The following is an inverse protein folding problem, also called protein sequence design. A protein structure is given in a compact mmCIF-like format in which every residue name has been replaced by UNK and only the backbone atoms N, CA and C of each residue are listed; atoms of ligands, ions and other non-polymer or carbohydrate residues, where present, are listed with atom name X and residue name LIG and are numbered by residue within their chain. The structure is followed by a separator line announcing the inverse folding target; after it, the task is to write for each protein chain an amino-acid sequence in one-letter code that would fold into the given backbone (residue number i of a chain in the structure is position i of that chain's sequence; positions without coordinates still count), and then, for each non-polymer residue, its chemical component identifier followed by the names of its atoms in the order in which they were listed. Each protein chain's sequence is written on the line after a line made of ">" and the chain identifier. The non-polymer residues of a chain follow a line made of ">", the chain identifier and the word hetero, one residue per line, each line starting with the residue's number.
data_IF_690160167719
#
_entry.id   IF_690160167719
#
_cell.length_a   1.000
_cell.length_b   1.000
_cell.length_c   1.000
_cell.angle_alpha   90.00
_cell.angle_beta   90.00
_cell.angle_gamma   90.00
#
_symmetry.space_group_name_H-M   'P 1'
#
loop_
_entity.id
_entity.type
_entity.pdbx_description
1 polymer ?
#
# COMPACT_ATOMS: atom_id res chain seq x y z
N UNK A 1 4.19 40.49 19.49
CA UNK A 1 4.57 39.38 19.65
C UNK A 1 3.47 38.68 19.16
N UNK A 2 3.35 37.45 18.00
CA UNK A 2 2.51 37.19 17.85
C UNK A 2 1.44 36.04 18.70
N UNK A 3 0.53 36.11 18.66
CA UNK A 3 -0.59 35.51 19.38
C UNK A 3 -0.76 34.33 19.39
N UNK A 4 -0.48 33.43 19.41
CA UNK A 4 -0.78 32.14 18.84
C UNK A 4 -2.02 31.45 19.67
N UNK A 5 -2.88 31.15 19.77
CA UNK A 5 -4.32 30.52 20.01
C UNK A 5 -3.78 29.47 20.63
N UNK A 6 -4.00 28.69 21.88
CA UNK A 6 -3.80 28.02 22.34
C UNK A 6 -4.55 26.29 21.22
N UNK A 7 -3.84 25.86 20.49
CA UNK A 7 -4.85 24.89 20.18
C UNK A 7 -5.83 23.60 21.59
N UNK A 8 -6.76 23.79 21.48
CA UNK A 8 -7.33 22.82 22.02
C UNK A 8 -7.02 21.70 22.13
N UNK A 9 -6.78 20.97 22.65
CA UNK A 9 -6.06 19.57 21.91
C UNK A 9 -6.34 18.47 23.27
N UNK A 10 -7.59 17.52 22.33
CA UNK A 10 -8.08 16.64 22.91
C UNK A 10 -8.02 15.90 23.94
N UNK A 11 -8.20 15.50 25.19
CA UNK A 11 -8.09 15.00 26.38
C UNK A 11 -8.78 13.62 26.26
N UNK A 12 -6.92 12.70 25.98
CA UNK A 12 -7.70 11.36 25.34
C UNK A 12 -7.92 10.57 26.92
N UNK A 13 -8.76 9.99 26.59
CA UNK A 13 -9.34 9.27 27.92
C UNK A 13 -8.78 7.87 28.11
N UNK A 14 -8.85 7.39 28.88
CA UNK A 14 -8.41 5.75 29.33
C UNK A 14 -9.42 4.62 28.50
N UNK A 15 -10.80 5.26 28.14
CA UNK A 15 -11.10 4.20 27.72
C UNK A 15 -11.49 4.32 26.21
N UNK A 16 -11.18 5.66 25.58
CA UNK A 16 -11.04 5.56 24.21
C UNK A 16 -9.59 4.96 23.79
N UNK A 17 -8.86 4.77 24.53
CA UNK A 17 -7.19 4.18 24.20
C UNK A 17 -7.68 2.78 24.06
N UNK A 18 -8.81 2.26 25.08
CA UNK A 18 -9.20 0.71 25.20
C UNK A 18 -9.75 0.88 24.33
N UNK A 19 -10.75 1.34 23.41
CA UNK A 19 -11.53 1.00 22.12
C UNK A 19 -10.99 1.22 20.91
N UNK A 20 -9.91 1.80 21.13
CA UNK A 20 -8.91 2.04 19.43
C UNK A 20 -8.12 0.58 19.73
N UNK A 21 -7.82 0.06 20.52
CA UNK A 21 -7.38 -1.03 20.46
C UNK A 21 -7.63 -2.34 20.35
N UNK A 22 -8.99 -2.14 21.15
CA UNK A 22 -9.66 -3.38 21.24
C UNK A 22 -10.24 -3.45 19.10
N UNK A 23 -10.43 -2.11 18.63
CA UNK A 23 -10.84 -2.42 17.28
C UNK A 23 -9.87 -2.61 16.50
N UNK A 24 -8.20 -2.08 16.78
CA UNK A 24 -7.12 -2.47 16.25
C UNK A 24 -7.19 -3.61 16.50
N UNK A 25 -6.93 -4.49 17.53
CA UNK A 25 -7.07 -5.72 17.32
C UNK A 25 -7.55 -6.83 16.53
N UNK A 26 -9.12 -6.37 16.86
CA UNK A 26 -10.17 -7.54 16.49
C UNK A 26 -10.09 -7.31 14.40
N UNK A 27 -10.30 -6.19 13.99
CA UNK A 27 -9.53 -5.52 12.98
C UNK A 27 -8.48 -6.19 12.20
N UNK A 28 -7.49 -6.23 13.04
CA UNK A 28 -6.40 -6.59 12.85
C UNK A 28 -6.52 -8.06 12.62
N UNK A 29 -6.82 -9.17 13.14
CA UNK A 29 -6.68 -10.20 13.19
C UNK A 29 -6.68 -11.38 12.16
N UNK A 30 -7.36 -10.93 11.55
CA UNK A 30 -7.48 -11.88 9.77
C UNK A 30 -6.47 -11.73 9.29
N UNK A 31 -6.27 -10.34 8.94
CA UNK A 31 -4.97 -9.94 8.14
C UNK A 31 -3.61 -10.35 8.90
N UNK A 32 -3.79 -10.29 10.00
CA UNK A 32 -2.17 -10.41 10.96
C UNK A 32 -1.55 -11.84 9.90
N UNK A 33 -2.54 -12.72 10.04
CA UNK A 33 -1.59 -14.11 9.44
C UNK A 33 -1.63 -13.95 7.66
N UNK A 34 -2.40 -13.34 7.10
CA UNK A 34 -2.05 -13.54 5.65
C UNK A 34 -0.54 -12.38 5.49
N UNK A 35 -0.67 -11.82 6.28
CA UNK A 35 0.42 -10.31 5.77
C UNK A 35 2.22 -11.10 6.50
N UNK A 36 1.79 -11.84 7.49
CA UNK A 36 3.12 -13.11 7.60
C UNK A 36 3.19 -13.50 6.90
N UNK A 37 2.31 -14.37 6.00
CA UNK A 37 2.17 -15.56 5.21
C UNK A 37 3.28 -14.60 3.58
N UNK A 38 2.48 -13.79 3.37
CA UNK A 38 3.14 -12.59 2.25
C UNK A 38 4.38 -12.46 2.02
N UNK A 39 4.44 -12.28 3.06
CA UNK A 39 6.17 -11.19 3.94
C UNK A 39 7.17 -12.28 3.94
N UNK A 40 6.99 -13.99 4.50
CA UNK A 40 7.20 -14.85 4.22
C UNK A 40 7.68 -15.51 3.41
N UNK A 41 6.81 -15.39 1.90
CA UNK A 41 6.47 -15.68 0.42
C UNK A 41 7.68 -14.73 -0.30
N UNK A 42 7.61 -13.39 0.01
CA UNK A 42 8.65 -12.64 -0.58
C UNK A 42 9.94 -12.80 -0.19
N UNK A 43 10.14 -13.18 1.06
CA UNK A 43 11.42 -13.45 1.63
C UNK A 43 11.93 -14.78 0.70
N UNK A 44 11.47 -15.77 -0.13
CA UNK A 44 11.52 -17.09 -0.90
C UNK A 44 10.98 -18.01 0.14
N UNK A 45 10.30 -18.08 1.18
CA UNK A 45 9.84 -19.83 1.73
C UNK A 45 8.45 -19.47 0.55
N UNK A 46 8.37 -20.36 -0.17
CA UNK A 46 7.34 -20.25 -0.70
C UNK A 46 7.06 -21.83 -1.18
N UNK A 47 7.51 -22.68 -0.69
CA UNK A 47 7.70 -23.79 -0.72
C UNK A 47 6.79 -24.17 0.75
N UNK A 48 5.60 -25.25 0.37
CA UNK A 48 5.12 -25.51 1.45
C UNK A 48 5.86 -26.13 2.59
N UNK A 49 5.42 -26.67 3.84
CA UNK A 49 5.96 -27.65 4.72
C UNK A 49 6.12 -29.46 4.15
N UNK A 50 4.84 -29.53 3.35
CA UNK A 50 5.12 -31.11 2.88
C UNK A 50 6.36 -30.56 1.43
N UNK A 51 6.20 -30.20 1.02
CA UNK A 51 7.33 -29.51 -0.70
C UNK A 51 8.47 -29.79 0.40
N UNK A 52 8.80 -29.30 1.06
CA UNK A 52 10.29 -29.20 1.91
C UNK A 52 10.30 -30.80 2.76
N UNK A 53 9.68 -31.57 2.76
CA UNK A 53 9.76 -32.68 3.68
C UNK A 53 10.36 -33.56 2.70
N UNK A 54 9.58 -33.53 1.38
CA UNK A 54 9.81 -34.03 0.42
C UNK A 54 11.23 -34.11 -0.13
N UNK A 55 11.48 -32.97 -0.53
CA UNK A 55 12.83 -32.17 -0.62
C UNK A 55 14.11 -32.90 -0.10
N UNK A 56 14.21 -32.81 1.12
CA UNK A 56 14.61 -33.26 2.08
C UNK A 56 14.70 -34.73 2.27
N UNK A 57 13.60 -35.46 2.05
CA UNK A 57 13.66 -36.87 2.06
C UNK A 57 14.51 -37.92 1.04
N UNK A 58 14.22 -37.24 -0.35
CA UNK A 58 15.08 -37.00 -1.80
C UNK A 58 16.57 -36.83 -1.33
N UNK A 59 16.80 -35.89 -0.33
CA UNK A 59 18.07 -35.85 -0.33
C UNK A 59 19.08 -34.58 -1.23
N UNK A 60 17.73 -33.80 -1.40
CA UNK A 60 17.39 -32.09 -2.54
C UNK A 60 17.39 -31.03 -0.97
N UNK A 61 18.39 -30.18 -1.44
CA UNK A 61 18.08 -28.79 -0.76
C UNK A 61 16.61 -28.51 -0.43
N UNK A 62 15.91 -28.18 0.19
CA UNK A 62 14.59 -27.30 -0.31
C UNK A 62 14.24 -25.74 -0.31
N UNK A 63 15.30 -25.28 -2.11
CA UNK A 63 15.61 -24.05 -2.25
C UNK A 63 14.30 -23.97 -2.94
N UNK A 64 13.66 -22.72 -3.47
CA UNK A 64 12.62 -22.35 -4.32
C UNK A 64 13.55 -21.39 -5.02
N UNK A 65 13.28 -22.10 -6.54
CA UNK A 65 13.59 -21.07 -7.70
C UNK A 65 12.68 -19.96 -7.78
N UNK A 66 13.13 -18.85 -7.33
CA UNK A 66 12.59 -17.70 -7.08
C UNK A 66 12.07 -16.98 -8.69
N UNK A 67 11.70 -17.34 -10.07
CA UNK A 67 10.98 -16.89 -11.08
C UNK A 67 9.84 -16.05 -10.92
N UNK A 68 9.25 -15.87 -10.13
CA UNK A 68 7.87 -14.92 -9.85
C UNK A 68 8.37 -13.78 -9.48
N UNK A 69 9.59 -13.44 -8.59
CA UNK A 69 9.82 -12.12 -8.15
C UNK A 69 9.98 -11.25 -9.11
N UNK A 70 11.14 -11.59 -10.29
CA UNK A 70 11.42 -11.03 -11.83
C UNK A 70 9.95 -10.61 -12.73
N UNK A 71 9.51 -11.72 -12.47
CA UNK A 71 7.77 -11.20 -13.37
C UNK A 71 7.13 -9.77 -12.31
N UNK A 72 7.52 -10.28 -11.67
CA UNK A 72 6.32 -8.79 -10.45
C UNK A 72 6.72 -7.82 -10.93
N UNK A 73 8.07 -7.86 -10.88
CA UNK A 73 9.36 -6.78 -10.90
C UNK A 73 9.06 -5.79 -12.39
N UNK A 74 9.00 -6.72 -13.51
CA UNK A 74 8.51 -6.30 -14.40
C UNK A 74 7.48 -5.67 -14.39
N UNK A 75 6.11 -6.44 -14.50
CA UNK A 75 5.08 -5.78 -14.40
C UNK A 75 4.88 -4.61 -13.59
N UNK A 76 5.14 -4.48 -12.41
CA UNK A 76 5.39 -3.26 -11.66
C UNK A 76 6.43 -1.83 -12.24
N UNK A 77 7.37 -2.31 -12.94
CA UNK A 77 8.26 -1.51 -13.67
C UNK A 77 7.61 -1.17 -14.75
N UNK A 78 6.98 -1.77 -15.38
CA UNK A 78 5.93 -1.26 -16.53
C UNK A 78 4.77 -0.35 -16.16
N UNK A 79 3.91 -0.78 -15.11
CA UNK A 79 3.01 0.09 -14.60
C UNK A 79 3.41 1.78 -14.17
N UNK A 80 4.69 1.38 -13.36
CA UNK A 80 4.94 2.87 -12.64
C UNK A 80 5.64 3.59 -13.66
N UNK A 81 5.97 2.80 -14.85
CA UNK A 81 6.65 3.53 -15.78
C UNK A 81 5.59 5.05 -16.60
N UNK A 82 4.88 5.16 -16.24
CA UNK A 82 3.67 5.81 -16.38
C UNK A 82 2.75 7.04 -15.50
N UNK A 83 3.19 8.21 -15.56
CA UNK A 83 2.42 8.71 -14.38
C UNK A 83 0.92 8.23 -14.66
N UNK A 84 -0.25 8.31 -13.75
CA UNK A 84 -1.95 7.70 -14.01
C UNK A 84 -2.02 9.06 -14.34
N UNK A 85 -3.18 9.32 -15.48
CA UNK A 85 -3.62 10.41 -16.80
C UNK A 85 -4.99 10.31 -15.65
N UNK A 86 -5.56 11.23 -15.18
CA UNK A 86 -6.57 12.12 -14.65
C UNK A 86 -7.50 12.27 -15.74
N UNK A 87 -8.95 12.07 -15.80
CA UNK A 87 -10.08 12.42 -16.62
C UNK A 87 -10.97 12.38 -15.79
N UNK A 88 -10.73 14.05 -15.23
CA UNK A 88 -12.49 15.14 -15.05
C UNK A 88 -12.88 15.17 -16.09
N UNK A 89 -14.22 14.67 -15.56
CA UNK A 89 -15.59 15.08 -16.31
C UNK A 89 -16.66 16.06 -15.88
N UNK A 90 -16.86 17.28 -16.59
CA UNK A 90 -17.86 17.97 -15.87
C UNK A 90 -18.86 17.41 -15.99
N UNK A 91 -20.20 17.48 -15.00
CA UNK A 91 -21.40 16.95 -15.03
C UNK A 91 -22.59 18.09 -15.69
N UNK A 92 -22.09 19.22 -15.93
CA UNK A 92 -22.73 20.18 -16.45
C UNK A 92 -22.30 20.76 -17.43
N UNK A 93 -23.31 21.36 -18.30
CA UNK A 93 -22.90 22.15 -19.88
C UNK A 93 -21.68 23.39 -19.45
N UNK A 94 -21.87 24.40 -17.93
CA UNK A 94 -20.78 25.18 -17.81
C UNK A 94 -19.70 24.84 -16.92
N UNK A 95 -19.48 23.58 -16.77
CA UNK A 95 -18.34 23.06 -15.83
C UNK A 95 -17.04 22.69 -16.47
N UNK A 96 -17.05 23.24 -17.84
CA UNK A 96 -15.69 22.30 -18.69
C UNK A 96 -14.63 23.25 -17.90
N UNK A 97 -14.73 24.62 -17.57
CA UNK A 97 -13.55 25.35 -17.60
C UNK A 97 -13.14 24.79 -16.04
N UNK A 98 -13.93 24.58 -15.24
CA UNK A 98 -13.75 23.89 -13.90
C UNK A 98 -13.23 22.94 -13.92
N UNK A 99 -13.54 21.99 -14.79
CA UNK A 99 -13.16 19.88 -14.55
C UNK A 99 -11.51 20.35 -15.58
N UNK A 100 -11.45 21.23 -16.54
CA UNK A 100 -10.24 21.32 -16.76
C UNK A 100 -9.15 21.76 -15.61
N UNK A 101 -9.69 22.93 -14.47
CA UNK A 101 -9.04 23.48 -13.48
C UNK A 101 -8.41 22.39 -12.79
N UNK A 102 -9.60 21.38 -12.67
CA UNK A 102 -8.83 20.03 -11.61
C UNK A 102 -8.71 19.04 -11.86
N UNK A 103 -8.50 18.78 -12.93
CA UNK A 103 -7.44 18.16 -13.89
C UNK A 103 -5.94 18.23 -13.61
N UNK A 104 -5.35 19.48 -14.15
CA UNK A 104 -4.00 20.25 -13.71
C UNK A 104 -3.97 20.68 -12.65
N UNK A 105 -4.80 20.56 -11.41
CA UNK A 105 -4.66 20.54 -10.30
C UNK A 105 -3.67 19.30 -9.71
N UNK A 106 -4.33 18.10 -10.45
CA UNK A 106 -4.16 16.82 -9.95
C UNK A 106 -3.31 16.55 -10.46
N UNK A 107 -2.70 16.99 -11.65
CA UNK A 107 -1.14 16.59 -12.34
C UNK A 107 -0.15 17.29 -11.68
N UNK A 108 -0.16 18.47 -10.68
CA UNK A 108 0.20 19.11 -9.92
C UNK A 108 0.39 18.61 -8.64
N UNK A 109 -0.67 18.18 -7.96
CA UNK A 109 -0.31 17.48 -6.51
C UNK A 109 0.16 16.30 -7.23
N UNK A 110 -0.02 15.58 -8.34
CA UNK A 110 0.45 13.99 -8.09
C UNK A 110 2.19 14.21 -8.35
N UNK A 111 2.73 15.35 -8.58
CA UNK A 111 4.04 15.58 -9.32
C UNK A 111 4.89 16.59 -8.22
N UNK A 112 3.94 17.16 -7.15
CA UNK A 112 4.56 17.63 -5.72
C UNK A 112 4.68 16.78 -4.83
N UNK A 113 3.87 15.85 -4.87
CA UNK A 113 3.73 14.51 -3.19
C UNK A 113 4.79 13.30 -4.10
N UNK A 114 5.52 13.51 -5.01
CA UNK A 114 6.59 12.32 -5.25
C UNK A 114 5.69 11.22 -5.75
N UNK A 115 4.80 10.96 -6.50
CA UNK A 115 4.01 10.15 -6.70
C UNK A 115 3.60 8.68 -7.25
N UNK A 116 4.90 9.10 -8.61
CA UNK A 116 5.92 7.94 -8.71
C UNK A 116 6.46 7.49 -7.93
N UNK A 117 7.28 7.80 -7.15
CA UNK A 117 8.20 7.03 -6.15
C UNK A 117 6.99 6.42 -4.60
N UNK A 118 6.15 6.89 -4.43
CA UNK A 118 5.03 6.40 -3.70
C UNK A 118 4.21 5.02 -4.23
N UNK A 119 4.14 5.58 -5.56
CA UNK A 119 3.62 3.95 -6.38
C UNK A 119 4.02 2.85 -6.61
N UNK A 120 4.92 3.28 -6.93
CA UNK A 120 6.40 2.35 -7.24
C UNK A 120 6.44 1.20 -5.63
N UNK A 121 6.36 1.85 -4.62
CA UNK A 121 6.83 1.06 -3.16
C UNK A 121 5.22 0.67 -2.62
N UNK A 122 4.15 0.89 -3.40
CA UNK A 122 2.73 0.24 -3.01
C UNK A 122 2.52 -1.05 -3.92
#
# INVERSE_FOLDING_TARGET
>A
MLNLAKLETKEITAEEVRSDYLLFESSSSEYRYQMAEDHEFYLGSQLTKSQKNYLLSVGQPPEANNKIRPAVEQVLANIAASAPEWDVHSVGKTDNDVAYVFDQLLDKIWYDSDGDVHFRQA
#
